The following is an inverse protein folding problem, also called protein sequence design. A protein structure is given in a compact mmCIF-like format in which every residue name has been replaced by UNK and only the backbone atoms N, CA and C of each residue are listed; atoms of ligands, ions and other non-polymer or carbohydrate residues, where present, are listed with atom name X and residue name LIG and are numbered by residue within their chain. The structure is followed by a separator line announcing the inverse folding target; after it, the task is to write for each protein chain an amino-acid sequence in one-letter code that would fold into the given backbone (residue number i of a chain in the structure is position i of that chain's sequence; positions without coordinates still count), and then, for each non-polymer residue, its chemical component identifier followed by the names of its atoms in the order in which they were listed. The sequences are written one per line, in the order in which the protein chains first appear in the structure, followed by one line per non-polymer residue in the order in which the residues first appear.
data_IF_922028952494
#
_entry.id   IF_922028952494
#
_cell.length_a   1.000
_cell.length_b   1.000
_cell.length_c   1.000
_cell.angle_alpha   90.00
_cell.angle_beta   90.00
_cell.angle_gamma   90.00
#
_symmetry.space_group_name_H-M   'P 1'
#
loop_
_entity.id
_entity.type
_entity.pdbx_description
1 polymer ?
#
# COMPACT_ATOMS: atom_id res chain seq x y z
N UNK A 1 4.53 21.01 20.17
CA UNK A 1 3.97 19.77 19.94
C UNK A 1 3.03 19.52 18.88
N UNK A 2 3.04 18.69 18.30
CA UNK A 2 1.51 18.21 17.57
C UNK A 2 0.81 17.23 18.32
N UNK A 3 -0.79 17.62 18.81
CA UNK A 3 -1.53 16.73 19.76
C UNK A 3 -1.65 15.69 18.41
N UNK A 4 -2.29 14.63 18.87
CA UNK A 4 -3.12 13.68 18.51
C UNK A 4 -3.99 13.72 17.07
N UNK A 5 -3.68 13.14 15.96
CA UNK A 5 -4.53 13.02 14.44
C UNK A 5 -5.81 12.69 15.28
N UNK A 6 -7.02 13.65 14.89
CA UNK A 6 -8.22 13.41 14.86
C UNK A 6 -8.88 12.55 13.54
N UNK A 7 -8.48 12.54 12.29
CA UNK A 7 -8.71 12.52 11.48
C UNK A 7 -7.69 11.62 10.63
N UNK A 8 -7.62 10.33 10.13
CA UNK A 8 -6.57 9.77 8.92
C UNK A 8 -7.36 9.34 7.65
N UNK A 9 -6.73 9.86 6.49
CA UNK A 9 -7.11 9.49 5.13
C UNK A 9 -6.05 8.87 4.66
N UNK A 10 -6.04 7.45 4.26
CA UNK A 10 -5.22 7.31 3.24
C UNK A 10 -5.59 6.84 1.90
N UNK A 11 -4.81 7.60 0.87
CA UNK A 11 -4.84 7.36 -0.44
C UNK A 11 -3.60 6.44 -0.96
N UNK A 12 -4.43 5.00 -1.40
CA UNK A 12 -3.82 4.02 -2.19
C UNK A 12 -4.37 3.89 -3.69
N UNK A 13 -3.36 3.79 -3.99
CA UNK A 13 -2.77 4.20 -5.55
C UNK A 13 -2.02 2.93 -5.89
N UNK A 14 -3.10 1.54 -6.38
CA UNK A 14 -2.56 -0.02 -6.34
C UNK A 14 -2.01 -0.19 -7.79
N UNK A 15 -0.69 -0.58 -7.64
CA UNK A 15 0.29 -0.87 -8.66
C UNK A 15 1.07 0.20 -9.34
N UNK A 16 0.68 1.15 -8.14
CA UNK A 16 1.65 2.95 -8.71
C UNK A 16 2.48 2.64 -7.78
N UNK A 17 4.07 2.18 -8.78
CA UNK A 17 5.51 2.57 -9.14
C UNK A 17 5.95 3.47 -9.05
N UNK A 18 7.06 3.67 -9.03
CA UNK A 18 7.72 5.13 -8.95
C UNK A 18 8.18 5.37 -9.92
N UNK A 19 7.68 4.53 -10.95
CA UNK A 19 8.32 5.10 -12.73
C UNK A 19 6.46 5.43 -12.84
N UNK A 20 5.74 4.73 -12.97
CA UNK A 20 4.34 4.91 -12.55
C UNK A 20 3.72 6.91 -12.48
N UNK A 21 4.40 6.76 -11.03
CA UNK A 21 4.35 8.33 -10.70
C UNK A 21 4.93 9.44 -11.48
N UNK A 22 6.53 9.18 -12.23
CA UNK A 22 7.33 9.88 -13.30
C UNK A 22 6.51 10.00 -14.41
N UNK A 23 5.90 8.80 -14.60
CA UNK A 23 5.06 9.07 -16.58
C UNK A 23 3.53 9.65 -15.65
N UNK A 24 3.27 9.67 -14.77
CA UNK A 24 1.94 10.54 -14.09
C UNK A 24 2.27 11.85 -14.02
N UNK A 25 3.36 12.49 -13.45
CA UNK A 25 3.66 13.95 -13.59
C UNK A 25 4.24 14.22 -14.97
N UNK A 26 5.14 13.37 -15.70
CA UNK A 26 4.86 14.51 -17.45
C UNK A 26 3.74 14.43 -17.89
N UNK A 27 2.82 13.34 -17.87
CA UNK A 27 1.62 13.62 -19.03
C UNK A 27 0.88 14.52 -18.35
N UNK A 28 0.83 14.82 -16.86
CA UNK A 28 0.30 15.95 -16.65
C UNK A 28 0.67 17.45 -16.88
N UNK A 29 2.31 17.49 -16.99
CA UNK A 29 2.66 18.82 -17.49
C UNK A 29 2.42 18.75 -18.71
N UNK A 30 2.16 17.80 -19.65
CA UNK A 30 2.11 17.98 -21.13
C UNK A 30 0.59 18.20 -21.50
N UNK A 31 -0.48 17.90 -20.55
CA UNK A 31 -1.86 18.08 -20.65
C UNK A 31 -1.88 19.58 -20.52
N UNK A 32 -1.13 20.19 -19.71
CA UNK A 32 -0.96 21.67 -19.71
C UNK A 32 -0.13 22.13 -20.06
N UNK A 33 0.08 21.98 -21.71
CA UNK A 33 1.29 22.44 -22.67
C UNK A 33 2.47 22.71 -22.45
N UNK A 34 2.80 21.80 -21.53
CA UNK A 34 4.34 21.98 -20.73
C UNK A 34 5.33 20.82 -21.12
N UNK A 35 6.69 21.32 -20.80
CA UNK A 35 7.49 19.81 -21.55
C UNK A 35 6.86 18.52 -20.50
N UNK A 36 6.77 18.39 -18.95
CA UNK A 36 6.42 17.96 -18.24
C UNK A 36 7.23 17.58 -17.11
N UNK A 37 8.34 17.31 -17.05
CA UNK A 37 9.53 17.03 -16.13
C UNK A 37 9.39 17.70 -15.17
N UNK A 38 9.03 19.63 -14.92
CA UNK A 38 8.77 20.35 -14.07
C UNK A 38 6.99 20.17 -12.96
N UNK A 39 6.91 19.65 -13.87
CA UNK A 39 5.41 19.55 -12.85
C UNK A 39 5.29 19.00 -12.14
N UNK A 40 4.62 18.94 -11.10
CA UNK A 40 4.51 17.93 -9.85
C UNK A 40 2.65 17.35 -9.64
N UNK A 41 2.84 16.53 -9.12
CA UNK A 41 1.86 15.61 -8.71
C UNK A 41 1.00 16.08 -7.14
N UNK A 42 -0.33 16.48 -6.94
CA UNK A 42 -0.89 16.76 -5.77
C UNK A 42 0.09 16.30 -4.65
N UNK A 43 0.54 15.31 -4.25
CA UNK A 43 1.37 14.79 -3.10
C UNK A 43 2.63 14.71 -3.16
N UNK A 44 3.13 15.00 -4.15
CA UNK A 44 4.77 15.23 -4.31
C UNK A 44 4.60 16.83 -3.42
N UNK A 45 4.01 17.82 -3.40
CA UNK A 45 4.09 18.66 -2.22
C UNK A 45 4.34 18.53 -0.92
N UNK A 46 3.99 17.47 -0.51
CA UNK A 46 3.85 16.93 0.83
C UNK A 46 5.32 17.26 1.50
N UNK A 47 5.28 17.28 2.77
CA UNK A 47 6.58 17.85 3.30
C UNK A 47 7.62 16.10 3.72
N UNK A 48 7.04 15.06 3.39
CA UNK A 48 7.66 13.99 3.69
C UNK A 48 7.44 12.50 3.28
N UNK A 49 8.47 12.07 2.59
CA UNK A 49 8.59 10.78 1.55
C UNK A 49 8.94 9.84 2.25
N UNK A 50 9.10 8.70 2.36
CA UNK A 50 9.20 7.61 2.73
C UNK A 50 9.26 6.65 1.67
N UNK A 51 9.93 5.28 1.53
CA UNK A 51 9.64 3.99 0.60
C UNK A 51 9.24 2.99 1.64
N UNK A 52 8.42 2.35 1.12
CA UNK A 52 8.32 1.03 1.60
C UNK A 52 8.78 -0.43 0.91
N UNK A 53 8.79 -1.51 1.80
CA UNK A 53 9.50 -2.64 1.18
C UNK A 53 8.06 -3.74 0.98
N UNK A 54 7.92 -4.20 -0.22
CA UNK A 54 6.65 -4.35 -0.12
C UNK A 54 6.31 -6.38 -0.32
N UNK A 55 7.59 -6.91 0.22
CA UNK A 55 7.44 -8.20 -0.30
C UNK A 55 6.54 -8.91 0.94
N UNK A 56 5.78 -10.01 0.47
CA UNK A 56 4.85 -11.10 1.39
C UNK A 56 5.80 -11.72 2.31
N UNK A 57 5.58 -12.50 3.20
CA UNK A 57 6.14 -13.37 3.77
C UNK A 57 6.67 -14.50 3.09
N UNK A 58 6.15 -15.09 2.36
CA UNK A 58 6.43 -16.52 1.25
C UNK A 58 6.79 -15.68 0.07
N UNK A 59 6.85 -14.46 -0.55
CA UNK A 59 7.08 -13.61 -1.72
C UNK A 59 7.83 -12.80 -1.35
N UNK A 60 8.92 -12.31 -2.52
CA UNK A 60 9.15 -11.12 -2.69
C UNK A 60 8.68 -10.58 -3.67
N UNK A 61 7.54 -10.99 -4.64
CA UNK A 61 6.86 -9.68 -5.08
C UNK A 61 5.50 -10.10 -4.41
N UNK A 62 4.90 -8.71 -4.34
CA UNK A 62 3.99 -8.57 -3.32
C UNK A 62 2.80 -9.18 -4.59
N UNK A 63 1.70 -9.57 -3.48
CA UNK A 63 0.13 -9.37 -4.36
C UNK A 63 -0.59 -7.72 -3.51
N UNK A 64 -2.14 -7.94 -3.95
CA UNK A 64 -2.47 -6.99 -3.36
C UNK A 64 -3.70 -7.28 -2.35
N UNK A 65 -3.28 -8.53 -1.78
CA UNK A 65 -4.25 -8.99 -1.19
C UNK A 65 -2.94 -9.18 -0.02
N UNK A 66 -1.62 -9.29 0.18
CA UNK A 66 -0.76 -9.64 1.18
C UNK A 66 -0.07 -7.84 1.33
N UNK A 67 -0.42 -7.23 0.59
CA UNK A 67 0.22 -5.75 0.97
C UNK A 67 -0.61 -5.37 1.47
N UNK A 68 -2.27 -5.13 1.11
CA UNK A 68 -3.37 -4.72 1.78
C UNK A 68 -3.59 -5.12 3.48
N UNK A 69 -3.28 -6.27 3.19
CA UNK A 69 -2.74 -6.85 5.16
C UNK A 69 -2.01 -5.92 5.66
N UNK A 70 -0.66 -5.78 5.43
CA UNK A 70 0.26 -5.37 5.70
C UNK A 70 0.14 -3.54 6.33
N UNK A 71 -0.35 -2.64 4.77
CA UNK A 71 -0.78 -1.49 5.31
C UNK A 71 -2.12 -1.01 6.13
N UNK A 72 -2.97 -2.18 6.13
CA UNK A 72 -4.27 -1.74 7.00
C UNK A 72 -4.02 -2.74 8.37
N UNK A 73 -3.50 -3.67 8.23
CA UNK A 73 -3.49 -4.27 9.81
C UNK A 73 -1.81 -4.05 10.69
N UNK A 74 -1.35 -4.07 10.22
CA UNK A 74 0.07 -3.67 10.75
C UNK A 74 1.16 -5.16 10.35
N UNK A 75 0.46 -6.00 9.74
CA UNK A 75 0.76 -7.74 10.13
C UNK A 75 1.10 -7.97 8.44
N UNK A 76 2.35 -8.54 8.10
CA UNK A 76 2.41 -9.26 6.70
C UNK A 76 2.15 -10.39 6.85
N UNK A 77 1.64 -10.79 5.64
CA UNK A 77 1.15 -12.58 5.54
C UNK A 77 1.49 -12.77 4.09
N UNK A 78 1.12 -14.43 3.80
CA UNK A 78 1.15 -14.70 2.81
C UNK A 78 0.49 -14.10 1.69
N UNK A 79 1.29 -14.39 0.53
CA UNK A 79 0.31 -13.90 -0.45
C UNK A 79 -0.97 -14.56 -1.04
N UNK A 80 -1.88 -14.17 -1.36
CA UNK A 80 -3.04 -14.58 -1.92
C UNK A 80 -3.29 -14.59 -0.41
N UNK A 81 -3.27 -14.05 0.58
CA UNK A 81 -4.32 -13.99 1.79
C UNK A 81 -4.83 -12.87 2.35
N UNK A 82 -5.74 -12.72 3.21
CA UNK A 82 -6.35 -11.22 3.47
C UNK A 82 -6.44 -10.99 4.56
N UNK A 83 -6.50 -10.26 5.46
CA UNK A 83 -6.67 -10.18 6.95
C UNK A 83 -6.16 -11.33 8.10
N UNK A 84 -5.20 -11.84 7.49
CA UNK A 84 -4.99 -13.31 8.02
C UNK A 84 -3.33 -13.40 8.36
N UNK A 85 -2.67 -13.57 9.81
CA UNK A 85 -1.15 -13.86 9.95
C UNK A 85 -0.84 -14.86 8.93
N UNK A 86 0.62 -14.91 9.08
CA UNK A 86 0.91 -15.91 7.95
C UNK A 86 0.81 -17.32 8.45
N UNK A 87 0.56 -17.90 9.52
CA UNK A 87 0.15 -19.38 9.69
C UNK A 87 -0.82 -19.85 8.92
N UNK A 88 -1.91 -18.84 8.26
CA UNK A 88 -3.16 -18.85 7.28
C UNK A 88 -1.96 -19.26 5.68
N UNK A 89 -2.38 -20.50 5.29
CA UNK A 89 -2.12 -20.96 3.55
C UNK A 89 -3.16 -20.68 2.98
N UNK A 90 -2.32 -20.14 1.55
CA UNK A 90 -3.42 -20.08 0.43
C UNK A 90 -4.32 -20.94 0.33
N UNK A 91 -5.73 -21.30 0.43
CA UNK A 91 -6.60 -21.68 0.32
C UNK A 91 -7.14 -22.60 1.43
N UNK A 92 -6.24 -22.39 2.56
CA UNK A 92 -6.68 -22.84 3.51
C UNK A 92 -7.74 -22.43 4.60
N UNK A 93 -8.81 -22.44 4.22
CA UNK A 93 -10.12 -22.24 4.88
C UNK A 93 -10.21 -22.59 6.23
N UNK A 94 -9.86 -24.20 6.69
CA UNK A 94 -9.79 -24.16 7.92
C UNK A 94 -8.70 -23.46 8.94
N UNK A 95 -7.97 -23.71 8.46
CA UNK A 95 -6.64 -22.57 9.61
C UNK A 95 -7.82 -20.85 9.10
N UNK A 96 -8.01 -20.42 8.12
CA UNK A 96 -8.85 -19.25 8.31
C UNK A 96 -9.74 -19.25 9.10
N UNK A 97 -10.88 -20.06 9.62
CA UNK A 97 -11.95 -20.07 10.55
C UNK A 97 -11.33 -19.60 12.11
N UNK A 98 -10.24 -19.61 11.87
CA UNK A 98 -9.19 -19.81 13.40
C UNK A 98 -9.48 -18.06 13.66
N UNK A 99 -9.99 -17.54 14.80
CA UNK A 99 -9.87 -16.15 14.93
C UNK A 99 -8.81 -15.91 15.55
N UNK A 100 -7.44 -16.79 16.16
CA UNK A 100 -6.54 -16.05 16.52
C UNK A 100 -5.51 -15.85 15.28
N UNK A 101 -5.55 -16.60 14.24
CA UNK A 101 -5.01 -15.86 13.12
C UNK A 101 -5.65 -14.83 12.17
N UNK A 102 -6.57 -13.86 12.77
CA UNK A 102 -7.20 -12.73 12.24
C UNK A 102 -6.11 -11.91 12.61
N UNK A 103 -6.36 -10.70 11.80
CA UNK A 103 -5.50 -9.29 11.79
C UNK A 103 -6.16 -8.64 11.54
N UNK A 104 -6.49 -7.18 12.66
CA UNK A 104 -7.73 -6.02 12.56
C UNK A 104 -6.69 -4.70 11.98
N UNK A 105 -7.76 -4.09 11.33
CA UNK A 105 -7.77 -2.99 10.35
C UNK A 105 -7.47 -1.73 11.19
N UNK A 106 -6.92 -0.58 11.07
CA UNK A 106 -7.11 0.66 11.25
C UNK A 106 -8.48 0.90 11.05
N UNK A 107 -9.26 0.23 10.39
CA UNK A 107 -10.70 0.66 10.02
C UNK A 107 -11.71 -0.33 10.95
#
# INVERSE_FOLDING_TARGET
RTGPAKNVILFLGDGMSIATVTAARIYLGQLNNRPGEEQQLSFEKFPFTGLSKTYCVDSQVADSACSGTAYLTGVKNNIRTLGVTADVGYKDWKAMQNQKFHTHSIL
#
